data_IF_161769816200
#
_entry.id   IF_161769816200
#
_cell.length_a   1.000
_cell.length_b   1.000
_cell.length_c   1.000
_cell.angle_alpha   90.00
_cell.angle_beta   90.00
_cell.angle_gamma   90.00
#
_symmetry.space_group_name_H-M   'P 1'
#
loop_
_entity.id
_entity.type
_entity.pdbx_description
1 polymer ?
#
# COMPACT_ATOMS: atom_id res chain seq x y z
N UNK A 1 7.61 18.08 4.26
CA UNK A 1 6.37 17.08 3.66
C UNK A 1 5.44 17.55 5.17
N UNK A 2 4.08 17.91 4.64
CA UNK A 2 3.20 18.46 5.33
C UNK A 2 2.51 17.31 5.83
N UNK A 3 2.02 17.06 7.44
CA UNK A 3 1.33 16.23 8.32
C UNK A 3 0.57 15.47 7.70
N UNK A 4 -0.01 15.78 7.07
CA UNK A 4 -0.87 14.60 6.37
C UNK A 4 -0.41 13.86 5.27
N UNK A 5 0.36 14.38 4.28
CA UNK A 5 1.63 13.30 3.71
C UNK A 5 2.31 12.24 4.60
N UNK A 6 3.31 13.06 5.63
CA UNK A 6 3.96 12.00 6.14
C UNK A 6 3.21 10.83 6.84
N UNK A 7 1.76 11.25 7.39
CA UNK A 7 0.79 9.94 7.80
C UNK A 7 0.26 9.41 6.55
N UNK A 8 0.10 9.74 5.25
CA UNK A 8 -0.22 9.04 4.23
C UNK A 8 0.61 8.47 4.09
N UNK A 9 2.38 8.51 3.73
CA UNK A 9 2.88 7.58 3.56
C UNK A 9 3.02 6.43 4.49
N UNK A 10 3.28 6.52 5.90
CA UNK A 10 3.23 5.72 6.95
C UNK A 10 1.88 4.42 6.47
N UNK A 11 0.67 4.95 6.18
CA UNK A 11 -0.41 4.11 6.14
C UNK A 11 -0.10 3.80 5.00
N UNK A 12 0.45 3.67 3.83
CA UNK A 12 1.00 3.43 2.34
C UNK A 12 2.07 2.12 3.10
N UNK A 13 3.01 2.54 3.60
CA UNK A 13 4.19 1.84 3.78
C UNK A 13 3.42 0.28 4.52
N UNK A 14 2.64 0.59 5.71
CA UNK A 14 1.56 -0.81 6.39
C UNK A 14 0.73 -1.18 5.61
N UNK A 15 0.03 -0.71 4.67
CA UNK A 15 -0.35 -1.04 3.48
C UNK A 15 0.47 -2.48 2.57
N UNK A 16 1.61 -1.99 2.38
CA UNK A 16 2.22 -2.54 1.42
C UNK A 16 2.74 -3.87 2.25
N UNK A 17 3.25 -3.68 3.09
CA UNK A 17 3.56 -4.84 4.29
C UNK A 17 2.33 -5.72 4.88
N UNK A 18 1.07 -5.54 5.01
CA UNK A 18 -0.15 -6.69 4.79
C UNK A 18 -0.06 -6.94 3.92
N UNK A 19 -0.43 -6.49 2.55
CA UNK A 19 -0.41 -7.20 0.81
C UNK A 19 0.34 -8.10 0.91
N UNK A 20 1.35 -7.97 1.15
CA UNK A 20 2.31 -8.92 1.19
C UNK A 20 2.89 -10.03 2.08
N UNK A 21 2.52 -10.00 3.43
CA UNK A 21 2.46 -10.54 4.46
C UNK A 21 1.33 -11.68 5.16
N UNK A 22 0.15 -10.95 4.45
CA UNK A 22 -1.48 -11.43 4.92
C UNK A 22 -2.28 -11.56 3.12
N UNK A 23 -2.08 -12.12 2.18
CA UNK A 23 -2.78 -12.84 0.84
C UNK A 23 -3.89 -13.12 0.95
N UNK A 24 -4.23 -14.27 2.19
CA UNK A 24 -5.32 -14.19 2.94
C UNK A 24 -6.56 -12.96 2.86
N UNK A 25 -5.98 -11.78 3.11
CA UNK A 25 -6.58 -10.41 3.49
C UNK A 25 -7.38 -10.43 2.29
N UNK A 26 -8.45 -9.67 2.22
CA UNK A 26 -8.88 -8.98 1.06
C UNK A 26 -8.14 -7.30 0.95
N UNK A 27 -8.17 -7.27 -0.43
CA UNK A 27 -7.62 -5.91 -0.11
C UNK A 27 -8.27 -4.60 0.03
N UNK A 28 -9.68 -4.69 0.37
CA UNK A 28 -9.88 -3.95 1.21
C UNK A 28 -10.08 -3.89 2.84
N UNK A 29 -9.94 -4.69 3.16
CA UNK A 29 -9.67 -5.28 4.36
C UNK A 29 -8.08 -4.64 4.68
N UNK A 30 -7.44 -4.55 3.84
CA UNK A 30 -6.30 -3.99 4.11
C UNK A 30 -5.93 -2.22 3.90
N UNK A 31 -7.09 -1.77 3.41
CA UNK A 31 -7.42 -0.69 3.37
C UNK A 31 -8.01 0.13 4.53
N UNK A 32 -8.77 -0.44 5.23
CA UNK A 32 -9.43 -0.23 6.23
C UNK A 32 -8.63 -0.31 7.43
N UNK A 33 -7.60 -1.61 7.32
CA UNK A 33 -6.78 -1.42 8.68
C UNK A 33 -5.28 -0.76 8.51
N UNK A 34 -5.33 0.02 7.41
CA UNK A 34 -4.12 1.24 7.61
C UNK A 34 -4.87 2.63 7.14
N UNK A 35 -6.26 2.75 7.93
CA UNK A 35 -7.25 4.01 7.94
C UNK A 35 -7.31 4.28 6.69
N UNK A 36 -7.88 3.68 5.45
CA UNK A 36 -8.33 4.52 4.63
C UNK A 36 -9.97 3.52 4.40
N UNK A 37 -10.91 4.87 4.75
CA UNK A 37 -12.56 4.54 4.88
C UNK A 37 -12.63 4.24 3.27
N UNK A 38 -12.00 4.91 2.61
CA UNK A 38 -12.38 4.57 0.77
C UNK A 38 -11.16 3.36 0.02
N UNK A 39 -11.71 2.34 -0.28
CA UNK A 39 -10.87 1.37 -0.62
C UNK A 39 -10.26 1.55 -2.21
N UNK A 40 -11.50 2.70 -2.93
CA UNK A 40 -11.02 3.57 -4.38
C UNK A 40 -10.10 4.20 -4.15
N UNK A 41 -9.96 5.43 -3.42
CA UNK A 41 -9.31 6.41 -2.87
C UNK A 41 -7.90 5.41 -2.58
N UNK A 42 -8.06 4.73 -1.65
CA UNK A 42 -6.65 3.54 -1.16
C UNK A 42 -6.08 3.23 -2.29
N UNK A 43 -6.77 2.82 -3.49
CA UNK A 43 -6.30 2.19 -4.82
C UNK A 43 -5.21 3.31 -5.67
N UNK A 44 -6.17 4.18 -5.86
CA UNK A 44 -5.62 5.27 -6.43
C UNK A 44 -4.36 5.88 -5.89
N UNK A 45 -4.10 6.04 -4.41
CA UNK A 45 -2.84 6.80 -3.90
C UNK A 45 -1.96 5.89 -3.23
N UNK A 46 -2.38 4.68 -3.42
CA UNK A 46 -1.50 3.37 -3.57
C UNK A 46 -0.83 3.43 -4.76
N UNK A 47 -1.39 2.93 -6.53
CA UNK A 47 -1.17 3.35 -7.76
C UNK A 47 0.48 4.16 -7.75
N UNK A 48 -0.48 5.85 -7.49
CA UNK A 48 0.37 6.25 -7.35
C UNK A 48 1.72 6.45 -6.54
N UNK A 49 2.06 6.15 -5.53
CA UNK A 49 3.00 6.14 -4.58
C UNK A 49 4.03 4.57 -5.41
N UNK A 50 3.37 3.58 -5.76
CA UNK A 50 3.89 2.08 -5.72
C UNK A 50 4.07 1.57 -7.41
N UNK A 51 3.18 2.83 -8.08
CA UNK A 51 3.13 2.68 -9.63
C UNK A 51 2.31 1.42 -10.43
N UNK A 52 1.98 0.94 -9.37
CA UNK A 52 0.93 -0.40 -9.67
C UNK A 52 -0.31 -0.52 -8.73
N UNK A 53 -1.33 -1.43 -9.15
CA UNK A 53 -2.32 -1.39 -8.06
C UNK A 53 -1.76 -2.21 -6.72
N UNK A 54 -2.86 -2.12 -5.87
CA UNK A 54 -2.34 -2.85 -4.41
C UNK A 54 -2.93 -4.22 -5.06
N UNK A 55 -3.72 -4.47 -5.71
CA UNK A 55 -3.67 -6.36 -6.39
C UNK A 55 -2.71 -6.79 -6.61
N UNK A 56 -2.60 -5.68 -7.85
CA UNK A 56 -1.19 -6.49 -8.24
C UNK A 56 0.28 -6.32 -7.96
N UNK A 57 0.48 -5.31 -6.87
CA UNK A 57 1.62 -5.45 -6.03
C UNK A 57 1.34 -6.43 -5.02
N UNK A 58 0.37 -7.07 -4.14
CA UNK A 58 0.10 -8.30 -3.87
C UNK A 58 0.81 -9.76 -5.16
N UNK A 59 0.16 -10.09 -6.03
CA UNK A 59 0.66 -10.85 -7.02
C UNK A 59 2.21 -11.13 -7.81
N UNK A 60 2.59 -9.84 -8.12
CA UNK A 60 3.74 -9.82 -8.69
C UNK A 60 5.33 -10.07 -7.53
N UNK A 61 4.68 -9.99 -6.52
CA UNK A 61 5.77 -9.67 -5.07
C UNK A 61 6.86 -8.68 -5.74
N UNK A 62 6.74 -7.56 -5.94
CA UNK A 62 7.29 -6.55 -6.06
C UNK A 62 8.47 -6.45 -5.07
N UNK A 63 9.14 -7.09 -4.63
CA UNK A 63 9.61 -7.02 -3.23
C UNK A 63 10.80 -6.65 -3.41
N UNK A 64 11.21 -6.47 -4.66
CA UNK A 64 12.97 -6.90 -5.32
C UNK A 64 13.79 -5.52 -5.53
N UNK A 65 12.64 -4.61 -5.91
CA UNK A 65 13.65 -3.55 -6.37
C UNK A 65 13.30 -2.16 -5.80
N UNK A 66 12.44 -1.96 -4.40
CA UNK A 66 12.26 -0.75 -3.80
C UNK A 66 13.36 -0.60 -2.28
N UNK A 67 14.22 -2.08 -2.49
CA UNK A 67 14.70 -1.68 -0.90
C UNK A 67 16.11 -1.32 -1.39
N UNK A 68 17.17 -0.69 -2.31
CA UNK A 68 18.05 -0.66 -2.70
C UNK A 68 18.51 1.16 -3.11
N UNK A 69 18.08 2.02 -2.04
CA UNK A 69 18.76 2.89 -2.58
C UNK A 69 19.38 3.54 -1.23
N UNK A 70 20.57 2.51 -0.80
CA UNK A 70 21.76 3.69 -0.19
C UNK A 70 21.89 4.35 -0.93
#
# INVERSE_FOLDING_TARGET
>A
IPPAEFVLQQRLQRAAKLLTKADFLPVKEVAVMCGFEDANYFSKVFRRSYGITPTQFRTTGMYASLGNHR
#
